data_IF_569085799111
#
_entry.id   IF_569085799111
#
_cell.length_a   1.000
_cell.length_b   1.000
_cell.length_c   1.000
_cell.angle_alpha   90.00
_cell.angle_beta   90.00
_cell.angle_gamma   90.00
#
_symmetry.space_group_name_H-M   'P 1'
#
loop_
_entity.id
_entity.type
_entity.pdbx_description
1 polymer ?
#
# COMPACT_ATOMS: atom_id res chain seq x y z
N UNK A 1 -21.75 -16.14 0.61
CA UNK A 1 -20.60 -14.78 0.36
C UNK A 1 -19.64 -15.02 1.48
N UNK A 2 -18.17 -14.49 0.70
CA UNK A 2 -16.99 -14.94 1.61
C UNK A 2 -16.75 -13.96 2.79
N UNK A 3 -15.84 -14.78 3.40
CA UNK A 3 -15.76 -13.54 5.07
C UNK A 3 -15.63 -12.51 5.04
N UNK A 4 -14.29 -11.82 4.42
CA UNK A 4 -13.57 -10.76 3.72
C UNK A 4 -14.42 -10.09 3.57
N UNK A 5 -15.49 -10.45 2.07
CA UNK A 5 -16.99 -9.46 1.72
C UNK A 5 -18.14 -9.18 2.84
N UNK A 6 -18.49 -10.22 3.64
CA UNK A 6 -19.27 -9.98 4.81
C UNK A 6 -18.59 -8.70 6.15
N UNK A 7 -17.29 -8.93 6.17
CA UNK A 7 -16.60 -7.67 7.18
C UNK A 7 -16.87 -6.53 6.45
N UNK A 8 -16.06 -6.68 5.42
CA UNK A 8 -16.46 -5.39 4.19
C UNK A 8 -17.99 -4.80 4.34
N UNK A 9 -18.83 -5.35 4.18
CA UNK A 9 -20.13 -4.92 4.15
C UNK A 9 -20.93 -4.33 5.44
N UNK A 10 -20.66 -5.63 6.58
CA UNK A 10 -21.45 -5.65 7.61
C UNK A 10 -21.19 -5.05 9.01
N UNK A 11 -19.40 -4.99 8.55
CA UNK A 11 -18.64 -4.74 9.74
C UNK A 11 -18.36 -5.84 10.91
N UNK A 12 -18.72 -6.89 10.32
CA UNK A 12 -18.42 -8.21 11.09
C UNK A 12 -17.11 -8.45 11.50
N UNK A 13 -16.40 -8.77 12.52
CA UNK A 13 -15.54 -9.73 13.30
C UNK A 13 -15.61 -10.81 13.32
N UNK A 14 -14.04 -11.37 13.22
CA UNK A 14 -13.73 -13.00 13.01
C UNK A 14 -14.63 -13.72 14.19
N UNK A 15 -14.74 -13.05 14.98
CA UNK A 15 -15.76 -13.57 16.60
C UNK A 15 -16.92 -13.68 16.07
N UNK A 16 -17.29 -12.71 15.25
CA UNK A 16 -18.70 -12.84 15.55
C UNK A 16 -19.34 -13.59 14.32
N UNK A 17 -18.53 -13.96 13.48
CA UNK A 17 -18.64 -14.52 11.98
C UNK A 17 -19.07 -16.22 12.35
N UNK A 18 -17.82 -16.22 13.04
CA UNK A 18 -18.62 -18.07 13.78
C UNK A 18 -20.20 -18.02 14.48
N UNK A 19 -20.38 -17.12 14.99
CA UNK A 19 -21.77 -17.72 15.20
C UNK A 19 -23.14 -17.76 13.97
N UNK A 20 -22.76 -17.57 12.89
CA UNK A 20 -23.54 -17.67 11.90
C UNK A 20 -23.14 -19.00 11.30
N UNK A 21 -24.22 -19.91 10.41
CA UNK A 21 -23.82 -20.67 10.05
C UNK A 21 -23.03 -20.78 8.74
N UNK A 22 -21.74 -21.01 8.71
CA UNK A 22 -20.67 -21.21 7.77
C UNK A 22 -20.33 -22.22 7.17
N UNK A 23 -20.00 -22.16 5.97
CA UNK A 23 -19.40 -23.16 5.02
C UNK A 23 -18.14 -23.22 4.50
N UNK A 24 -16.94 -24.24 5.20
CA UNK A 24 -15.56 -24.07 4.73
C UNK A 24 -15.67 -24.73 3.45
N UNK A 25 -15.03 -24.19 2.24
CA UNK A 25 -14.78 -24.81 1.12
C UNK A 25 -12.69 -24.57 0.68
N UNK A 26 -12.48 -25.85 0.51
CA UNK A 26 -10.94 -25.82 -0.61
C UNK A 26 -11.42 -25.39 -1.50
N UNK A 27 -10.35 -24.68 -1.93
CA UNK A 27 -10.45 -23.82 -3.18
C UNK A 27 -9.36 -24.94 -3.60
N UNK A 28 -9.10 -25.94 -4.24
CA UNK A 28 -8.32 -26.64 -4.96
C UNK A 28 -7.90 -26.52 -6.34
N UNK A 29 -6.79 -25.49 -6.36
CA UNK A 29 -6.65 -25.06 -7.54
C UNK A 29 -5.40 -26.42 -7.99
N UNK A 30 -5.71 -27.13 -8.75
CA UNK A 30 -4.59 -27.89 -9.14
C UNK A 30 -3.97 -27.58 -10.41
N UNK A 31 -2.43 -27.19 -9.60
CA UNK A 31 -1.53 -26.61 -10.64
C UNK A 31 -0.30 -27.59 -10.18
N UNK A 32 0.22 -28.08 -10.97
CA UNK A 32 1.27 -29.40 -11.00
C UNK A 32 2.31 -28.77 -9.79
N UNK A 33 2.16 -29.49 -8.79
CA UNK A 33 3.83 -29.50 -8.07
C UNK A 33 4.48 -28.79 -6.92
N UNK A 34 3.20 -27.99 -6.32
CA UNK A 34 2.89 -27.68 -5.04
C UNK A 34 2.01 -26.59 -4.57
N UNK A 35 1.15 -26.67 -3.88
CA UNK A 35 0.23 -25.61 -3.25
C UNK A 35 -0.25 -25.94 -1.93
N UNK A 36 -0.20 -25.38 -0.97
CA UNK A 36 -1.00 -25.45 0.27
C UNK A 36 -2.67 -25.08 -0.32
N UNK A 37 -3.92 -25.70 0.45
CA UNK A 37 -4.93 -25.64 -0.26
C UNK A 37 -5.56 -24.27 0.92
N UNK A 38 -6.03 -23.26 -0.52
CA UNK A 38 -6.30 -21.89 -0.07
C UNK A 38 -7.87 -22.24 0.58
N UNK A 39 -8.10 -22.38 2.15
CA UNK A 39 -9.25 -22.60 2.73
C UNK A 39 -10.23 -21.15 2.85
N UNK A 40 -10.96 -21.22 2.10
CA UNK A 40 -12.37 -19.92 2.34
C UNK A 40 -13.73 -20.14 3.20
N UNK A 41 -13.57 -19.30 3.92
CA UNK A 41 -15.29 -19.50 4.58
C UNK A 41 -16.37 -18.61 4.32
N UNK A 42 -17.15 -19.46 3.35
CA UNK A 42 -18.46 -18.74 3.14
C UNK A 42 -19.28 -18.89 4.16
N UNK A 43 -20.35 -17.65 4.17
CA UNK A 43 -21.30 -17.36 5.23
C UNK A 43 -22.77 -16.78 4.67
N UNK A 44 -23.44 -17.73 4.46
CA UNK A 44 -25.47 -17.10 4.59
C UNK A 44 -25.07 -15.69 4.66
N UNK A 45 -25.68 -15.21 3.38
CA UNK A 45 -26.24 -13.71 3.40
C UNK A 45 -26.65 -13.34 4.51
N UNK A 46 -27.59 -13.80 4.79
CA UNK A 46 -29.13 -13.10 5.82
C UNK A 46 -28.66 -13.32 7.30
N UNK A 47 -27.85 -14.44 7.42
CA UNK A 47 -27.26 -14.36 8.45
C UNK A 47 -26.05 -13.77 9.00
N UNK A 48 -25.46 -12.97 8.08
CA UNK A 48 -24.54 -12.46 8.28
C UNK A 48 -24.73 -10.93 8.37
N UNK A 49 -26.27 -10.38 7.59
CA UNK A 49 -26.73 -9.28 7.84
C UNK A 49 -27.23 -8.87 8.93
N UNK A 50 -28.01 -10.13 9.70
CA UNK A 50 -28.60 -10.25 10.64
C UNK A 50 -27.54 -10.26 12.03
N UNK A 51 -26.48 -11.04 12.17
CA UNK A 51 -25.37 -10.82 12.87
C UNK A 51 -24.94 -9.10 12.96
N UNK A 52 -24.98 -8.55 11.95
CA UNK A 52 -24.36 -7.40 12.12
C UNK A 52 -24.78 -6.37 12.48
N UNK A 53 -26.63 -6.93 12.42
CA UNK A 53 -27.81 -5.97 12.68
C UNK A 53 -27.68 -6.27 14.55
N UNK A 54 -27.71 -7.64 14.72
CA UNK A 54 -27.71 -7.69 16.03
C UNK A 54 -26.05 -7.19 16.75
N UNK A 55 -25.29 -7.41 16.25
CA UNK A 55 -23.81 -6.67 16.83
C UNK A 55 -23.94 -5.18 16.92
N UNK A 56 -24.88 -4.47 16.09
CA UNK A 56 -24.53 -2.77 15.92
C UNK A 56 -25.65 -2.44 16.59
N UNK A 57 -26.79 -3.24 16.79
CA UNK A 57 -28.46 -2.76 17.22
C UNK A 57 -29.62 -2.35 16.07
N UNK A 58 -28.45 -1.81 15.07
CA UNK A 58 -29.54 -1.18 13.74
C UNK A 58 -28.89 -1.00 12.49
N UNK A 59 -29.72 -1.35 11.63
CA UNK A 59 -28.93 -1.67 10.07
C UNK A 59 -28.65 -0.20 10.04
N UNK A 60 -28.99 1.21 9.74
CA UNK A 60 -28.69 2.30 10.25
C UNK A 60 -27.20 2.60 11.16
N UNK A 61 -27.18 1.85 11.92
CA UNK A 61 -25.74 1.81 13.05
C UNK A 61 -24.53 1.08 12.30
N UNK A 62 -25.33 0.07 12.10
CA UNK A 62 -24.24 -0.85 10.92
C UNK A 62 -23.72 -0.02 9.63
N UNK A 63 -24.43 0.62 9.03
CA UNK A 63 -24.03 1.00 7.46
C UNK A 63 -22.82 2.39 7.98
N UNK A 64 -23.42 3.33 9.05
CA UNK A 64 -22.44 4.27 9.66
C UNK A 64 -21.27 3.59 9.82
N UNK A 65 -21.43 2.83 10.93
CA UNK A 65 -20.14 2.58 11.53
C UNK A 65 -18.91 1.47 9.75
N UNK A 66 -19.31 0.89 8.61
CA UNK A 66 -19.15 0.61 7.59
C UNK A 66 -18.53 2.02 7.00
N UNK A 67 -19.33 2.96 7.11
CA UNK A 67 -18.94 4.09 5.93
C UNK A 67 -17.68 4.95 7.35
N UNK A 68 -18.16 4.92 8.71
CA UNK A 68 -16.77 5.57 8.79
C UNK A 68 -15.65 4.59 9.20
N UNK A 69 -15.34 3.33 9.31
CA UNK A 69 -14.65 2.49 8.90
C UNK A 69 -13.62 2.99 7.30
N UNK A 70 -14.24 3.23 6.46
CA UNK A 70 -13.92 2.96 5.24
C UNK A 70 -13.12 4.52 4.87
N UNK A 71 -13.86 5.75 5.69
CA UNK A 71 -13.42 7.15 5.34
C UNK A 71 -12.01 6.64 6.35
N UNK A 72 -11.72 6.34 7.60
CA UNK A 72 -10.79 6.46 8.48
C UNK A 72 -9.72 5.55 7.50
N UNK A 73 -9.82 4.72 6.90
CA UNK A 73 -8.84 3.50 6.08
C UNK A 73 -7.94 4.44 4.99
N UNK A 74 -9.20 5.48 3.94
CA UNK A 74 -8.92 6.34 2.74
C UNK A 74 -7.98 6.98 3.50
N UNK A 75 -8.29 7.89 4.88
CA UNK A 75 -7.42 8.75 6.01
C UNK A 75 -6.25 8.40 5.42
N UNK A 76 -5.79 7.33 6.28
CA UNK A 76 -4.75 6.17 6.13
C UNK A 76 -4.14 6.03 4.89
N UNK A 77 -4.82 5.82 4.14
CA UNK A 77 -3.72 5.39 2.91
C UNK A 77 -3.40 6.76 2.17
N UNK A 78 -4.13 8.15 2.19
CA UNK A 78 -3.91 9.37 1.73
C UNK A 78 -2.20 9.54 2.70
N UNK A 79 -2.35 9.59 3.89
CA UNK A 79 -1.18 9.59 4.48
C UNK A 79 -0.20 9.36 4.50
N UNK A 80 -0.44 8.07 4.26
CA UNK A 80 0.81 6.96 4.13
C UNK A 80 1.22 7.23 2.83
N UNK A 81 0.49 7.30 1.50
CA UNK A 81 1.03 7.53 0.54
C UNK A 81 1.97 9.15 0.17
N UNK A 82 1.24 10.22 1.61
CA UNK A 82 1.84 11.89 1.68
C UNK A 82 3.65 11.36 2.13
N UNK A 83 3.60 10.42 3.04
CA UNK A 83 4.58 10.13 3.72
C UNK A 83 6.17 9.74 2.99
N UNK A 84 5.00 8.53 1.98
CA UNK A 84 6.21 8.03 1.14
C UNK A 84 6.65 9.34 -0.07
N UNK A 85 5.44 9.88 -0.66
CA UNK A 85 6.24 11.19 -1.35
C UNK A 85 6.97 12.00 -0.97
N UNK A 86 7.43 12.27 0.42
CA UNK A 86 7.79 13.34 0.96
C UNK A 86 9.53 12.82 1.31
N UNK A 87 9.58 11.69 2.31
CA UNK A 87 10.78 10.58 2.19
C UNK A 87 11.31 10.66 0.42
N UNK A 88 10.63 10.08 -0.43
CA UNK A 88 11.31 9.83 -1.35
C UNK A 88 12.00 11.57 -1.93
N UNK A 89 11.06 12.76 -2.02
CA UNK A 89 11.97 13.98 -2.41
C UNK A 89 12.70 14.15 -1.15
N UNK A 90 12.72 13.98 -0.28
CA UNK A 90 14.41 13.94 0.29
C UNK A 90 15.08 13.22 0.15
N UNK A 91 15.25 12.04 -0.40
CA UNK A 91 15.93 10.91 -0.51
C UNK A 91 16.28 11.73 -2.23
N UNK A 92 15.83 12.46 -2.76
CA UNK A 92 15.79 12.97 -4.43
C UNK A 92 17.20 14.52 -3.82
N UNK A 93 16.51 14.67 -2.75
CA UNK A 93 17.57 16.40 -2.25
C UNK A 93 18.59 15.66 -2.04
N UNK A 94 18.84 14.64 -1.28
CA UNK A 94 19.89 14.48 -0.22
C UNK A 94 21.15 14.03 -2.16
N UNK A 95 20.87 12.61 -2.71
CA UNK A 95 21.06 12.63 -3.91
C UNK A 95 21.93 13.72 -4.72
N UNK A 96 20.72 14.80 -4.90
CA UNK A 96 21.75 15.56 -5.54
C UNK A 96 22.48 16.63 -5.28
N UNK A 97 22.46 16.70 -3.80
CA UNK A 97 23.59 17.58 -3.07
C UNK A 97 24.55 16.87 -3.05
N UNK A 98 24.72 15.42 -3.40
CA UNK A 98 25.78 14.81 -3.05
C UNK A 98 26.52 14.99 -4.62
N UNK A 99 25.77 14.55 -6.13
CA UNK A 99 26.11 14.70 -7.04
C UNK A 99 27.04 15.89 -7.54
N UNK A 100 26.66 17.00 -6.85
CA UNK A 100 26.78 18.54 -7.10
C UNK A 100 28.11 18.59 -6.47
N UNK A 101 28.67 18.18 -4.93
CA UNK A 101 29.78 18.02 -4.32
C UNK A 101 31.06 16.98 -5.09
N UNK A 102 30.11 15.70 -5.89
CA UNK A 102 31.03 15.41 -6.75
C UNK A 102 31.55 15.77 -7.46
N UNK A 103 30.82 16.67 -8.66
CA UNK A 103 31.13 17.51 -9.84
C UNK A 103 32.02 18.41 -9.47
N UNK A 104 32.25 18.98 -8.42
CA UNK A 104 33.04 20.02 -7.60
C UNK A 104 34.48 19.75 -7.34
N UNK A 105 34.58 18.54 -6.88
CA UNK A 105 35.81 18.11 -6.55
C UNK A 105 36.09 17.86 -8.14
N UNK A 106 35.30 16.84 -8.86
CA UNK A 106 35.95 16.62 -10.16
C UNK A 106 36.61 18.15 -10.90
N UNK A 107 36.38 18.96 -10.62
CA UNK A 107 37.15 20.47 -11.36
C UNK A 107 38.26 21.23 -11.02
N UNK A 108 38.78 20.26 -9.44
CA UNK A 108 40.57 20.54 -9.28
C UNK A 108 41.42 19.47 -9.40
N UNK A 109 40.79 18.31 -10.14
CA UNK A 109 41.90 17.53 -10.29
C UNK A 109 42.28 16.89 -11.92
N UNK A 110 42.13 17.89 -13.03
CA UNK A 110 42.39 17.89 -14.37
C UNK A 110 43.40 18.99 -14.78
N UNK A 111 43.62 19.35 -14.00
CA UNK A 111 45.06 20.21 -14.66
C UNK A 111 46.58 19.53 -13.81
N UNK A 112 46.98 18.38 -14.53
CA UNK A 112 48.30 18.90 -15.26
C UNK A 112 48.20 17.50 -16.01
N UNK A 113 49.16 17.57 -17.47
CA UNK A 113 50.03 16.21 -18.05
C UNK A 113 49.27 15.56 -19.36
N UNK A 114 49.63 16.29 -20.53
CA UNK A 114 49.36 15.89 -22.00
C UNK A 114 48.24 15.64 -22.64
N UNK A 115 47.39 16.95 -23.02
CA UNK A 115 47.51 17.11 -24.80
C UNK A 115 47.66 18.56 -25.29
N UNK A 116 48.78 18.31 -26.05
CA UNK A 116 49.03 19.26 -26.93
C UNK A 116 48.07 19.92 -27.95
N UNK A 117 47.40 20.52 -27.11
CA UNK A 117 46.05 21.18 -28.45
C UNK A 117 46.20 22.56 -28.10
N UNK A 118 46.57 22.83 -29.30
CA UNK A 118 47.15 24.76 -29.15
C UNK A 118 45.77 25.86 -29.61
N UNK A 119 44.54 25.29 -29.63
CA UNK A 119 43.39 26.15 -29.90
C UNK A 119 41.97 26.10 -29.27
N UNK A 120 42.23 26.48 -27.74
CA UNK A 120 41.01 27.06 -27.09
C UNK A 120 41.62 28.27 -26.30
N UNK A 121 41.15 29.66 -27.33
CA UNK A 121 40.66 30.63 -27.25
C UNK A 121 39.56 30.78 -26.14
N UNK A 122 40.13 31.69 -25.36
CA UNK A 122 38.88 31.89 -24.46
C UNK A 122 38.10 33.28 -25.34
N UNK A 123 36.69 32.77 -25.16
CA UNK A 123 36.05 34.36 -25.45
C UNK A 123 35.19 34.73 -24.33
N UNK A 124 35.47 35.78 -23.41
CA UNK A 124 34.37 36.53 -22.33
C UNK A 124 33.70 37.11 -23.26
N UNK A 125 32.69 37.52 -22.72
CA UNK A 125 31.33 38.43 -23.48
C UNK A 125 30.68 38.90 -21.87
#
# INVERSE_FOLDING_TARGET
MRFNHATRKFGLDHRVIKTPPCVEIVDGKYLLGKRSPIRSVLVDYESARNAGIADHGSVDAMDKYVLDLTAQKYQEFIEARIKVKSDREAELRLTRKHCHWRNRLAAWEFTDRKSGDPFLFMAVV
#
